data_IF_219242747248
#
_entry.id   IF_219242747248
#
_cell.length_a   1.000
_cell.length_b   1.000
_cell.length_c   1.000
_cell.angle_alpha   90.00
_cell.angle_beta   90.00
_cell.angle_gamma   90.00
#
_symmetry.space_group_name_H-M   'P 1'
#
loop_
_entity.id
_entity.type
_entity.pdbx_description
1 polymer ?
#
# COMPACT_ATOMS: atom_id res chain seq x y z
N UNK A 1 -10.55 -19.05 -48.02
CA UNK A 1 -11.44 -17.50 -47.09
C UNK A 1 -10.34 -17.05 -46.57
N UNK A 2 -9.54 -16.42 -46.79
CA UNK A 2 -8.44 -16.01 -45.18
C UNK A 2 -9.66 -14.10 -44.93
N UNK A 3 -8.98 -14.83 -43.37
CA UNK A 3 -9.63 -14.24 -42.71
C UNK A 3 -8.88 -12.90 -41.86
N UNK A 4 -9.14 -12.05 -43.06
CA UNK A 4 -8.21 -10.50 -42.88
C UNK A 4 -9.32 -9.96 -41.47
N UNK A 5 -8.82 -10.11 -40.46
CA UNK A 5 -9.17 -9.46 -39.22
C UNK A 5 -8.69 -7.85 -39.48
N UNK A 6 -8.82 -6.85 -40.08
CA UNK A 6 -8.06 -5.59 -39.58
C UNK A 6 -7.48 -5.56 -38.51
N UNK A 7 -6.25 -4.92 -38.32
CA UNK A 7 -5.53 -4.61 -37.45
C UNK A 7 -6.52 -3.31 -36.48
N UNK A 8 -6.73 -3.62 -35.38
CA UNK A 8 -7.61 -2.66 -34.54
C UNK A 8 -7.01 -1.30 -34.32
N UNK A 9 -5.74 -0.79 -34.70
CA UNK A 9 -5.31 0.40 -35.11
C UNK A 9 -5.83 0.89 -36.06
N UNK A 10 -5.97 -0.02 -37.43
CA UNK A 10 -6.39 0.14 -38.81
C UNK A 10 -7.84 0.83 -38.55
N UNK A 11 -8.84 0.07 -38.31
CA UNK A 11 -9.53 0.64 -38.09
C UNK A 11 -10.22 1.48 -37.11
N UNK A 12 -9.59 1.47 -36.01
CA UNK A 12 -9.49 3.10 -35.17
C UNK A 12 -9.25 4.60 -36.06
N UNK A 13 -8.62 4.00 -37.13
CA UNK A 13 -8.05 4.85 -37.46
C UNK A 13 -9.12 5.62 -38.62
N UNK A 14 -9.88 4.71 -39.77
CA UNK A 14 -10.68 4.60 -40.08
C UNK A 14 -12.43 5.15 -39.36
N UNK A 15 -12.32 4.81 -38.49
CA UNK A 15 -13.70 5.16 -37.68
C UNK A 15 -13.58 6.41 -36.91
N UNK A 16 -12.02 6.97 -36.50
CA UNK A 16 -11.89 8.54 -36.32
C UNK A 16 -11.73 9.28 -37.52
N UNK A 17 -11.10 9.08 -38.73
CA UNK A 17 -11.38 9.68 -40.08
C UNK A 17 -12.42 10.31 -40.00
N UNK A 18 -13.59 9.01 -40.32
CA UNK A 18 -14.92 8.89 -40.42
C UNK A 18 -15.47 10.14 -39.82
N UNK A 19 -15.25 9.92 -38.62
CA UNK A 19 -16.22 11.01 -37.49
C UNK A 19 -15.87 12.37 -37.62
N UNK A 20 -14.49 12.87 -37.68
CA UNK A 20 -13.88 13.93 -38.16
C UNK A 20 -14.49 14.31 -39.20
N UNK A 21 -14.17 13.53 -40.85
CA UNK A 21 -15.16 14.33 -42.13
C UNK A 21 -16.76 14.77 -41.78
N UNK A 22 -17.43 13.61 -40.86
CA UNK A 22 -18.58 14.06 -40.75
C UNK A 22 -19.17 15.21 -39.91
N UNK A 23 -18.17 15.55 -38.82
CA UNK A 23 -17.76 16.72 -38.29
C UNK A 23 -17.56 18.08 -39.34
N UNK A 24 -16.30 17.81 -39.53
CA UNK A 24 -15.78 18.79 -39.99
C UNK A 24 -17.02 19.76 -41.46
N UNK A 25 -17.57 18.51 -42.55
CA UNK A 25 -18.48 18.30 -43.46
C UNK A 25 -19.70 19.29 -43.01
N UNK A 26 -19.96 19.13 -41.68
CA UNK A 26 -21.03 20.30 -41.26
C UNK A 26 -21.17 20.94 -40.13
N UNK A 27 -19.52 21.19 -39.62
CA UNK A 27 -19.51 22.50 -38.81
C UNK A 27 -18.30 22.85 -39.06
N UNK A 28 -18.10 24.07 -38.97
CA UNK A 28 -16.75 25.48 -39.12
C UNK A 28 -15.86 25.04 -38.07
N UNK A 29 -14.51 24.47 -38.16
CA UNK A 29 -13.45 24.16 -37.40
C UNK A 29 -12.45 24.96 -37.05
N UNK A 30 -11.68 25.74 -36.68
CA UNK A 30 -10.17 26.42 -36.85
C UNK A 30 -9.47 24.83 -37.52
N UNK A 31 -8.60 25.99 -38.29
CA UNK A 31 -7.20 24.52 -38.49
C UNK A 31 -6.58 24.40 -37.53
N UNK A 32 -6.50 25.25 -36.32
CA UNK A 32 -5.90 24.93 -35.01
C UNK A 32 -6.39 23.89 -34.07
N UNK A 33 -7.89 23.90 -34.36
CA UNK A 33 -8.38 22.68 -33.54
C UNK A 33 -8.47 21.40 -33.95
N UNK A 34 -8.17 21.44 -35.06
CA UNK A 34 -8.80 19.90 -36.05
C UNK A 34 -7.15 18.79 -35.27
N UNK A 35 -6.07 19.16 -35.11
CA UNK A 35 -5.46 18.25 -34.39
C UNK A 35 -6.04 17.65 -32.90
N UNK A 36 -6.94 18.64 -32.30
CA UNK A 36 -7.01 18.36 -30.99
C UNK A 36 -8.56 17.42 -30.96
N UNK A 37 -8.99 18.32 -32.30
CA UNK A 37 -10.22 17.10 -32.44
C UNK A 37 -9.94 15.38 -32.63
N UNK A 38 -8.82 15.51 -33.77
CA UNK A 38 -8.19 14.12 -33.66
C UNK A 38 -8.32 13.33 -32.91
N UNK A 39 -6.94 13.78 -32.00
CA UNK A 39 -6.66 13.24 -30.90
C UNK A 39 -7.79 13.12 -29.54
N UNK A 40 -8.89 13.17 -29.60
CA UNK A 40 -10.18 13.29 -28.64
C UNK A 40 -10.95 12.13 -29.35
N UNK A 41 -11.17 12.49 -30.36
CA UNK A 41 -12.17 11.30 -31.15
C UNK A 41 -11.53 10.12 -30.86
N UNK A 42 -10.18 9.60 -31.16
CA UNK A 42 -8.95 8.79 -31.65
C UNK A 42 -9.12 8.00 -30.23
N UNK A 43 -9.05 8.87 -29.26
CA UNK A 43 -8.71 8.71 -27.37
C UNK A 43 -10.09 8.37 -27.24
N UNK A 44 -11.20 8.73 -27.45
CA UNK A 44 -12.45 8.14 -27.39
C UNK A 44 -12.68 6.50 -27.64
N UNK A 45 -12.35 6.80 -28.94
CA UNK A 45 -12.47 5.07 -29.55
C UNK A 45 -11.66 4.22 -28.91
N UNK A 46 -10.52 4.57 -28.71
CA UNK A 46 -9.78 3.65 -28.00
C UNK A 46 -9.83 3.40 -26.76
N UNK A 47 -10.72 3.99 -25.50
CA UNK A 47 -10.84 3.98 -24.53
C UNK A 47 -12.29 3.20 -24.25
N UNK A 48 -12.71 3.26 -25.49
CA UNK A 48 -14.36 2.40 -25.37
C UNK A 48 -14.23 0.90 -25.07
N UNK A 49 -12.83 0.47 -24.91
CA UNK A 49 -12.57 -1.57 -24.91
C UNK A 49 -11.47 -1.42 -23.92
N UNK A 50 -10.91 -0.34 -23.03
CA UNK A 50 -10.02 -0.12 -22.48
C UNK A 50 -10.70 -0.01 -21.02
N UNK A 51 -10.54 -1.45 -20.04
CA UNK A 51 -10.79 -1.03 -18.67
C UNK A 51 -10.34 0.23 -18.35
N UNK A 52 -10.43 1.13 -18.11
CA UNK A 52 -10.04 2.50 -17.27
C UNK A 52 -8.88 2.04 -15.92
N UNK A 53 -7.63 1.95 -16.00
CA UNK A 53 -7.01 1.64 -15.00
C UNK A 53 -8.09 2.48 -13.70
N UNK A 54 -8.39 1.29 -13.17
CA UNK A 54 -9.19 1.75 -11.93
C UNK A 54 -8.02 2.49 -11.14
N UNK A 55 -7.80 3.77 -10.52
CA UNK A 55 -7.13 4.29 -9.91
C UNK A 55 -7.62 3.35 -8.53
N UNK A 56 -6.18 2.43 -8.43
CA UNK A 56 -6.48 2.39 -6.94
C UNK A 56 -6.32 3.26 -6.11
N UNK A 57 -7.75 3.19 -5.39
CA UNK A 57 -8.17 3.96 -4.05
C UNK A 57 -6.66 3.66 -3.13
N UNK A 58 -6.01 4.53 -2.88
CA UNK A 58 -5.57 4.33 -1.81
C UNK A 58 -6.27 4.18 -0.37
N UNK A 59 -6.24 2.45 -0.20
CA UNK A 59 -6.82 2.01 1.10
C UNK A 59 -7.25 3.37 2.24
N UNK A 60 -8.73 3.73 2.31
CA UNK A 60 -8.65 4.98 2.81
C UNK A 60 -8.10 4.23 4.38
N UNK A 61 -7.56 5.02 5.40
CA UNK A 61 -7.10 4.18 6.40
C UNK A 61 -8.17 4.04 7.80
N UNK A 62 -8.53 3.08 8.14
CA UNK A 62 -9.64 2.77 8.95
C UNK A 62 -9.86 3.36 9.58
N UNK A 63 -8.85 3.86 10.52
CA UNK A 63 -8.72 5.32 11.18
C UNK A 63 -7.42 5.86 11.25
N UNK A 64 -7.52 7.19 11.05
CA UNK A 64 -6.67 8.38 11.26
C UNK A 64 -5.37 7.90 11.98
N UNK A 65 -4.16 8.40 11.50
CA UNK A 65 -2.74 8.19 12.20
C UNK A 65 -2.84 8.14 13.60
N UNK A 66 -3.39 9.32 13.42
CA UNK A 66 -2.80 10.04 15.34
C UNK A 66 -3.69 9.30 15.87
N UNK A 67 -5.40 8.82 15.75
CA UNK A 67 -6.35 8.16 16.08
C UNK A 67 -6.13 6.75 16.64
N UNK A 68 -5.13 5.80 15.80
CA UNK A 68 -4.45 4.38 15.98
C UNK A 68 -3.76 4.47 16.75
N UNK A 69 -3.20 4.67 17.53
CA UNK A 69 -2.63 4.68 19.19
C UNK A 69 -3.40 5.13 20.27
N UNK A 70 -4.00 4.48 20.92
CA UNK A 70 -4.38 4.54 22.67
C UNK A 70 -3.42 4.19 23.94
N UNK A 71 -3.93 5.25 24.90
CA UNK A 71 -2.64 3.94 25.71
C UNK A 71 -3.26 2.85 26.16
N UNK A 72 -4.16 2.22 26.25
CA UNK A 72 -4.58 0.74 26.48
C UNK A 72 -4.70 -0.07 25.28
N UNK A 73 -5.18 0.14 23.80
CA UNK A 73 -5.24 -0.29 22.60
C UNK A 73 -4.53 0.51 21.45
N UNK A 74 -4.13 -0.17 20.55
CA UNK A 74 -3.55 0.24 19.21
C UNK A 74 -4.64 -0.50 18.24
N UNK A 75 -4.86 0.47 17.00
CA UNK A 75 -6.00 0.15 16.37
C UNK A 75 -5.37 -0.27 14.92
N UNK A 76 -5.83 -1.07 14.33
CA UNK A 76 -5.13 -1.80 12.47
C UNK A 76 -5.47 -0.96 11.83
N UNK A 77 -4.66 -0.21 11.34
CA UNK A 77 -5.38 0.87 9.98
C UNK A 77 -5.52 -0.47 8.43
N UNK A 78 -5.17 -1.61 8.48
CA UNK A 78 -5.97 -2.44 7.71
C UNK A 78 -7.33 -3.02 8.03
N UNK A 79 -7.73 -3.48 9.40
CA UNK A 79 -8.78 -3.91 9.34
C UNK A 79 -9.95 -3.17 10.62
N UNK A 80 -8.99 -2.49 11.24
CA UNK A 80 -10.01 -1.29 12.30
C UNK A 80 -9.89 -2.01 13.57
N UNK A 81 -9.15 -3.09 13.95
CA UNK A 81 -9.74 -4.08 15.11
C UNK A 81 -8.48 -3.36 16.55
N UNK A 82 -9.06 -3.67 17.48
CA UNK A 82 -8.49 -2.66 18.81
C UNK A 82 -7.71 -3.72 18.89
N UNK A 83 -6.45 -3.97 19.31
CA UNK A 83 -5.85 -5.15 19.59
C UNK A 83 -4.69 -4.58 20.90
N UNK A 84 -4.01 -5.06 21.52
CA UNK A 84 -2.74 -4.85 22.47
C UNK A 84 -1.18 -5.00 21.66
N UNK A 85 -1.44 -5.42 20.67
CA UNK A 85 -0.07 -6.12 20.17
C UNK A 85 -0.67 -6.16 18.64
N UNK A 86 0.07 -5.19 18.14
CA UNK A 86 -0.03 -5.08 16.38
C UNK A 86 0.41 -6.26 16.10
N UNK A 87 2.16 -6.15 15.65
CA UNK A 87 3.04 -6.92 15.52
C UNK A 87 2.67 -8.72 15.42
N UNK A 88 1.69 -9.28 16.33
CA UNK A 88 1.02 -9.98 15.73
C UNK A 88 -0.15 -10.65 14.75
N UNK A 89 -0.44 -9.74 14.96
CA UNK A 89 -1.77 -9.61 14.20
C UNK A 89 -1.34 -9.31 12.48
N UNK A 90 -0.55 -8.63 12.49
CA UNK A 90 0.68 -7.97 11.67
C UNK A 90 0.72 -9.90 10.27
N UNK A 91 1.93 -10.52 11.63
CA UNK A 91 2.18 -11.42 10.97
C UNK A 91 1.27 -12.59 10.76
N UNK A 92 0.04 -12.91 11.44
CA UNK A 92 -0.66 -13.85 11.47
C UNK A 92 -2.05 -13.88 10.47
N UNK A 93 -2.26 -12.38 9.96
CA UNK A 93 -3.49 -12.12 9.54
C UNK A 93 -3.02 -11.92 7.85
N UNK A 94 -2.06 -10.97 7.79
CA UNK A 94 -1.34 -10.31 6.43
C UNK A 94 0.03 -11.02 6.03
N UNK A 95 0.65 -11.45 6.69
CA UNK A 95 2.03 -12.14 6.58
C UNK A 95 3.35 -10.94 6.42
N UNK A 96 2.45 -9.97 7.11
CA UNK A 96 3.65 -8.68 7.00
C UNK A 96 5.03 -8.09 7.93
N UNK A 97 5.28 -7.60 7.93
CA UNK A 97 6.39 -7.49 9.24
C UNK A 97 5.99 -6.05 9.37
N UNK A 98 6.37 -5.67 10.64
CA UNK A 98 6.22 -4.10 11.35
C UNK A 98 6.82 -3.14 9.86
N UNK A 99 7.99 -3.56 9.52
CA UNK A 99 8.34 -2.39 8.84
C UNK A 99 7.73 -1.86 7.27
N UNK A 100 7.50 -3.11 6.87
CA UNK A 100 6.66 -3.46 5.49
C UNK A 100 5.30 -2.43 5.99
N UNK A 101 4.61 -2.90 7.05
CA UNK A 101 3.51 -1.88 7.49
C UNK A 101 3.58 -0.76 7.81
N UNK A 102 5.04 0.12 8.36
CA UNK A 102 5.05 1.79 8.26
C UNK A 102 5.31 1.95 7.20
N UNK A 103 6.05 1.19 6.46
CA UNK A 103 5.67 1.76 4.71
C UNK A 103 4.77 1.90 4.12
N UNK A 104 4.08 0.76 3.71
CA UNK A 104 2.46 0.89 3.24
C UNK A 104 1.79 1.88 3.94
N UNK A 105 1.20 2.15 5.00
CA UNK A 105 1.14 3.56 5.62
C UNK A 105 1.86 4.54 5.71
N UNK A 106 3.12 4.83 5.14
CA UNK A 106 4.02 5.74 5.34
C UNK A 106 3.83 6.74 7.34
N UNK A 107 4.37 5.12 8.04
CA UNK A 107 4.23 5.41 9.19
C UNK A 107 5.67 6.07 9.51
N UNK A 108 5.82 7.52 10.75
CA UNK A 108 6.85 7.38 11.57
C UNK A 108 7.88 6.06 11.77
N UNK A 109 8.89 6.06 12.16
CA UNK A 109 9.81 5.25 12.45
C UNK A 109 9.29 4.86 14.04
N UNK A 110 8.82 5.87 14.65
CA UNK A 110 8.89 5.63 15.78
C UNK A 110 7.62 5.34 16.32
N UNK A 111 6.75 4.73 15.28
CA UNK A 111 5.26 4.16 15.23
C UNK A 111 5.45 2.93 16.41
N UNK A 112 4.42 3.12 17.48
CA UNK A 112 4.90 2.03 18.44
C UNK A 112 3.89 0.86 17.41
N UNK A 113 4.06 -0.34 17.70
CA UNK A 113 3.71 -1.62 17.35
C UNK A 113 2.58 -2.40 18.48
N UNK A 114 2.54 -1.77 19.57
CA UNK A 114 2.25 -2.71 20.92
C UNK A 114 1.47 -1.34 21.46
N UNK A 115 0.56 -1.59 21.96
CA UNK A 115 -0.44 -0.48 23.18
C UNK A 115 0.80 0.26 24.03
N UNK A 116 1.01 1.87 24.52
CA UNK A 116 2.14 2.12 25.11
C UNK A 116 1.48 1.48 26.71
N UNK A 117 0.50 1.70 27.17
CA UNK A 117 0.57 0.80 28.84
C UNK A 117 1.14 -0.59 28.81
N UNK A 118 0.44 -1.04 27.62
CA UNK A 118 1.25 -2.46 27.61
C UNK A 118 2.30 -2.83 28.01
N UNK A 119 3.23 -1.31 27.05
CA UNK A 119 4.82 -1.45 26.50
C UNK A 119 5.91 -0.82 28.02
N UNK A 120 4.94 -0.19 28.81
CA UNK A 120 5.19 0.29 29.98
C UNK A 120 5.60 -0.81 31.32
N UNK A 121 3.95 -1.65 31.57
CA UNK A 121 4.07 -2.63 32.48
C UNK A 121 5.02 -3.55 31.94
N UNK A 122 5.29 -4.22 30.82
CA UNK A 122 6.37 -4.92 30.24
C UNK A 122 8.08 -4.68 30.66
N UNK A 123 7.63 -2.87 30.72
CA UNK A 123 9.69 -2.37 30.69
C UNK A 123 9.99 -2.57 32.46
N UNK A 124 8.70 -2.16 33.56
CA UNK A 124 8.66 -2.13 34.27
C UNK A 124 9.11 -3.87 34.75
N UNK A 125 8.22 -4.55 34.30
CA UNK A 125 8.42 -6.39 34.91
C UNK A 125 9.88 -6.48 34.55
N UNK A 126 10.32 -6.43 33.08
CA UNK A 126 11.59 -6.47 33.05
C UNK A 126 12.53 -5.84 33.66
N UNK A 127 12.79 -4.65 34.46
CA UNK A 127 13.25 -3.88 35.04
C UNK A 127 13.45 -4.84 36.48
N UNK A 128 12.72 -5.44 36.90
CA UNK A 128 12.21 -6.17 38.12
C UNK A 128 12.83 -7.23 38.18
N UNK A 129 12.39 -8.23 37.01
CA UNK A 129 13.15 -9.22 36.87
C UNK A 129 15.30 -9.51 36.26
N UNK A 130 15.11 -7.59 36.52
CA UNK A 130 17.08 -7.70 36.39
C UNK A 130 17.23 -7.40 35.20
N UNK A 131 16.71 -6.58 33.95
CA UNK A 131 17.16 -6.51 33.06
C UNK A 131 18.21 -5.09 33.36
N UNK A 132 19.41 -4.79 33.14
CA UNK A 132 20.32 -4.14 33.30
C UNK A 132 20.97 -4.22 34.47
N UNK A 133 20.59 -5.21 35.16
CA UNK A 133 21.79 -5.49 36.64
C UNK A 133 23.06 -6.08 36.17
N UNK A 134 24.17 -5.71 36.36
CA UNK A 134 25.49 -6.07 35.69
C UNK A 134 25.58 -7.59 36.28
N UNK A 135 25.95 -8.34 35.15
CA UNK A 135 25.75 -9.39 35.29
C UNK A 135 26.87 -10.02 36.57
N UNK A 136 26.50 -10.54 37.74
CA UNK A 136 27.10 -10.67 38.65
C UNK A 136 28.81 -11.98 38.54
N UNK A 137 29.43 -11.10 38.27
CA UNK A 137 30.87 -11.73 37.50
C UNK A 137 31.26 -13.01 38.62
N UNK A 138 30.63 -13.42 40.34
CA UNK A 138 30.91 -14.42 40.99
C UNK A 138 29.93 -15.12 40.98
N UNK A 139 29.31 -15.67 39.85
CA UNK A 139 29.34 -17.16 39.28
C UNK A 139 30.10 -17.65 38.75
N UNK A 140 31.51 -17.73 38.78
CA UNK A 140 32.76 -18.94 38.32
C UNK A 140 31.87 -20.03 37.96
N UNK A 141 32.04 -20.74 36.38
CA UNK A 141 31.77 -21.90 36.18
C UNK A 141 32.92 -22.06 36.93
N UNK A 142 32.87 -23.24 37.52
CA UNK A 142 34.08 -24.34 38.36
C UNK A 142 34.91 -25.15 36.71
N UNK A 143 35.74 -24.88 36.37
CA UNK A 143 36.11 -25.67 35.28
C UNK A 143 35.73 -27.25 35.98
N UNK A 144 35.49 -27.88 34.89
CA UNK A 144 35.24 -29.73 35.24
C UNK A 144 36.84 -29.95 34.98
N UNK A 145 37.00 -31.20 36.35
CA UNK A 145 38.27 -31.60 36.12
C UNK A 145 38.03 -32.65 35.33
N UNK A 146 39.67 -32.46 33.85
CA UNK A 146 39.44 -33.83 33.16
C UNK A 146 39.95 -34.97 34.29
N UNK A 147 39.48 -36.28 34.41
CA UNK A 147 40.10 -36.95 34.76
C UNK A 147 40.83 -37.76 33.84
N UNK A 148 42.21 -38.04 34.14
CA UNK A 148 43.39 -38.76 33.51
C UNK A 148 43.43 -40.16 33.34
#
# INVERSE_FOLDING_TARGET
>A
MDNIQPDMNETLITLASDIVSAHVSNNSVSVEDLPTLITNVYGALAGLGGIAPVVEEKPEPAVSIRSSVKPDFIVCLEDGKKLKMLKRHLMTHYNMTPDDYRARWNLPADYPMVAPNYAEKRRELAKKIGLGRKPDVRRGRKPKAAVA
#
